data_IF_252276028285
#
_entry.id   IF_252276028285
#
_cell.length_a   1.000
_cell.length_b   1.000
_cell.length_c   1.000
_cell.angle_alpha   90.00
_cell.angle_beta   90.00
_cell.angle_gamma   90.00
#
_symmetry.space_group_name_H-M   'P 1'
#
loop_
_entity.id
_entity.type
_entity.pdbx_description
1 polymer ?
#
# COMPACT_ATOMS: atom_id res chain seq x y z
N UNK A 1 -12.79 -19.50 3.55
CA UNK A 1 -13.41 -18.17 2.71
C UNK A 1 -13.22 -18.60 1.28
N UNK A 2 -11.58 -18.14 1.07
CA UNK A 2 -11.61 -17.85 -0.10
C UNK A 2 -11.96 -19.16 -1.50
N UNK A 3 -11.68 -20.42 -1.28
CA UNK A 3 -12.34 -21.22 -2.06
C UNK A 3 -13.92 -21.31 -2.33
N UNK A 4 -14.44 -20.73 -1.76
CA UNK A 4 -16.53 -20.36 -1.97
C UNK A 4 -16.48 -19.42 -2.81
N UNK A 5 -15.65 -18.39 -2.58
CA UNK A 5 -15.39 -16.86 -3.46
C UNK A 5 -14.97 -17.32 -4.66
N UNK A 6 -13.87 -18.09 -4.78
CA UNK A 6 -13.41 -19.19 -6.17
C UNK A 6 -14.40 -19.57 -7.31
N UNK A 7 -15.47 -20.21 -6.48
CA UNK A 7 -16.65 -21.03 -7.36
C UNK A 7 -17.55 -20.22 -8.08
N UNK A 8 -17.61 -18.48 -7.89
CA UNK A 8 -17.93 -17.45 -8.61
C UNK A 8 -16.94 -16.70 -9.32
N UNK A 9 -15.58 -16.40 -8.54
CA UNK A 9 -14.97 -15.23 -8.92
C UNK A 9 -13.46 -16.22 -9.85
N UNK A 10 -13.73 -16.91 -10.72
CA UNK A 10 -12.42 -17.65 -11.12
C UNK A 10 -11.23 -16.74 -11.65
N UNK A 11 -11.48 -16.12 -11.95
CA UNK A 11 -10.13 -15.02 -12.17
C UNK A 11 -9.89 -14.51 -11.00
N UNK A 12 -10.16 -14.22 -9.92
CA UNK A 12 -9.68 -13.66 -9.10
C UNK A 12 -8.64 -13.61 -8.61
N UNK A 13 -8.23 -14.91 -7.97
CA UNK A 13 -6.96 -15.17 -7.74
C UNK A 13 -5.88 -14.75 -8.26
N UNK A 14 -5.73 -15.71 -9.67
CA UNK A 14 -5.05 -15.30 -11.11
C UNK A 14 -4.75 -13.90 -11.08
N UNK A 15 -5.62 -12.97 -10.72
CA UNK A 15 -5.21 -11.52 -11.14
C UNK A 15 -4.37 -11.25 -9.83
N UNK A 16 -4.98 -12.05 -8.71
CA UNK A 16 -4.37 -11.42 -7.49
C UNK A 16 -2.31 -11.48 -7.70
N UNK A 17 -2.10 -12.68 -8.36
CA UNK A 17 -1.17 -13.37 -8.15
C UNK A 17 0.36 -12.94 -9.03
N UNK A 18 -0.82 -12.29 -9.96
CA UNK A 18 0.63 -11.11 -10.68
C UNK A 18 0.72 -9.71 -9.90
N UNK A 19 -0.30 -9.68 -8.93
CA UNK A 19 0.19 -8.26 -8.57
C UNK A 19 1.38 -8.14 -7.22
N UNK A 20 1.77 -7.04 -7.22
CA UNK A 20 3.09 -6.74 -6.62
C UNK A 20 2.30 -7.21 -4.82
N UNK A 21 1.21 -7.34 -4.58
CA UNK A 21 0.68 -7.69 -3.21
C UNK A 21 0.69 -9.35 -2.83
N UNK A 22 0.83 -9.93 -4.00
CA UNK A 22 1.08 -11.37 -3.92
C UNK A 22 2.69 -11.63 -3.94
N UNK A 23 3.08 -11.09 -5.41
CA UNK A 23 4.74 -11.30 -5.63
C UNK A 23 5.56 -11.16 -4.67
N UNK A 24 5.56 -9.63 -4.22
CA UNK A 24 6.71 -8.98 -3.35
C UNK A 24 7.76 -9.04 -3.83
N UNK A 25 7.35 -8.86 -5.24
CA UNK A 25 8.59 -8.58 -6.04
C UNK A 25 8.14 -7.60 -7.72
N UNK A 26 9.70 -7.26 -7.55
CA UNK A 26 9.27 -6.60 -8.67
C UNK A 26 11.28 -6.46 -9.80
N UNK A 27 10.85 -7.06 -10.73
CA UNK A 27 12.11 -7.10 -11.63
C UNK A 27 12.05 -6.25 -12.34
N UNK A 28 13.92 -5.47 -12.45
CA UNK A 28 13.91 -4.45 -13.24
C UNK A 28 14.92 -5.16 -14.56
N UNK A 29 13.93 -4.77 -15.70
CA UNK A 29 14.59 -5.30 -16.56
C UNK A 29 15.93 -4.76 -17.22
N UNK A 30 16.08 -3.55 -17.02
CA UNK A 30 17.61 -3.06 -17.04
C UNK A 30 18.75 -3.48 -16.84
N UNK A 31 18.65 -3.87 -15.40
CA UNK A 31 19.75 -4.27 -14.46
C UNK A 31 19.55 -5.89 -13.49
N UNK A 32 18.27 -6.30 -14.40
CA UNK A 32 17.74 -7.70 -13.92
C UNK A 32 17.78 -8.07 -12.20
N UNK A 33 17.82 -7.06 -11.76
CA UNK A 33 17.46 -7.08 -9.98
C UNK A 33 15.94 -7.22 -10.17
N UNK A 34 16.44 -8.06 -8.58
CA UNK A 34 15.02 -8.44 -8.15
C UNK A 34 14.45 -7.59 -6.99
N UNK A 35 14.03 -6.62 -7.13
CA UNK A 35 13.40 -5.73 -6.22
C UNK A 35 12.26 -6.45 -5.47
N UNK A 36 11.87 -5.69 -4.46
CA UNK A 36 10.28 -5.92 -3.84
C UNK A 36 10.77 -6.24 -2.18
N UNK A 37 10.04 -6.64 -1.48
CA UNK A 37 9.94 -6.92 0.23
C UNK A 37 10.67 -8.12 0.21
N UNK A 38 10.27 -8.79 -0.94
CA UNK A 38 11.10 -10.61 -0.63
C UNK A 38 12.27 -10.51 -1.34
N UNK A 39 12.96 -9.78 -1.66
CA UNK A 39 14.31 -9.49 -1.75
C UNK A 39 15.37 -8.30 -1.22
N UNK A 40 14.89 -7.07 -1.18
CA UNK A 40 15.53 -6.22 -0.65
C UNK A 40 15.36 -6.51 1.02
N UNK A 41 16.60 -5.68 1.36
CA UNK A 41 16.44 -5.61 3.12
C UNK A 41 15.96 -4.31 3.44
N UNK A 42 14.77 -4.42 4.58
CA UNK A 42 14.31 -3.79 4.90
C UNK A 42 14.65 -3.34 6.37
N UNK A 43 14.57 -1.66 6.75
CA UNK A 43 14.91 -0.76 7.41
C UNK A 43 14.43 -1.51 9.21
N UNK A 44 13.75 -2.39 9.26
CA UNK A 44 12.86 -2.83 10.83
C UNK A 44 13.56 -4.09 10.73
N UNK A 45 13.47 -4.98 10.32
CA UNK A 45 14.05 -6.66 10.13
C UNK A 45 14.79 -7.31 9.44
N UNK A 46 15.28 -6.36 8.79
CA UNK A 46 16.64 -6.74 7.45
C UNK A 46 16.07 -7.33 6.31
N UNK A 47 14.98 -8.61 6.87
CA UNK A 47 14.93 -9.83 5.26
C UNK A 47 13.56 -10.45 6.32
N UNK A 48 12.80 -10.60 5.09
CA UNK A 48 11.43 -11.38 5.32
C UNK A 48 11.94 -13.21 6.07
N UNK A 49 13.28 -13.73 5.71
CA UNK A 49 13.91 -14.69 5.98
C UNK A 49 14.13 -14.83 7.13
N UNK A 50 14.48 -13.88 7.76
CA UNK A 50 15.08 -13.63 9.29
C UNK A 50 13.83 -14.13 10.30
N UNK A 51 12.85 -13.23 10.05
CA UNK A 51 11.43 -13.41 10.27
C UNK A 51 9.99 -13.43 9.61
N UNK A 52 9.91 -14.88 9.08
CA UNK A 52 8.72 -14.86 7.39
C UNK A 52 7.20 -14.76 8.57
N UNK A 53 6.80 -15.31 9.61
CA UNK A 53 5.57 -15.41 9.93
C UNK A 53 5.25 -13.66 10.44
N UNK A 54 6.02 -13.25 10.77
CA UNK A 54 5.94 -11.49 11.54
C UNK A 54 5.89 -10.75 10.12
N UNK A 55 6.79 -10.92 9.30
CA UNK A 55 6.76 -10.21 8.01
C UNK A 55 6.27 -10.04 6.70
N UNK A 56 5.78 -11.38 7.14
CA UNK A 56 4.45 -11.78 6.11
C UNK A 56 3.39 -11.75 6.40
N UNK A 57 2.93 -11.45 7.61
CA UNK A 57 1.26 -10.75 8.09
C UNK A 57 0.42 -9.74 7.29
N UNK A 58 1.56 -8.90 6.67
CA UNK A 58 0.60 -8.34 5.95
C UNK A 58 0.99 -8.49 4.41
N UNK A 59 1.26 -9.79 3.80
CA UNK A 59 0.72 -10.37 2.65
C UNK A 59 -0.94 -10.45 2.39
N UNK A 60 -0.97 -10.50 1.30
CA UNK A 60 -2.53 -10.79 0.79
C UNK A 60 -2.61 -12.67 0.99
N UNK A 61 -1.46 -12.86 1.45
CA UNK A 61 -2.33 -14.39 1.21
C UNK A 61 -1.84 -15.00 2.94
N UNK A 62 -2.47 -16.34 2.50
CA UNK A 62 -2.24 -17.11 4.10
C UNK A 62 -1.45 -18.30 3.61
N UNK A 63 -0.26 -18.32 5.48
CA UNK A 63 0.27 -18.96 5.43
C UNK A 63 1.64 -19.43 4.89
N UNK A 64 2.40 -17.62 4.68
CA UNK A 64 3.94 -17.34 4.03
C UNK A 64 4.72 -17.43 5.29
N UNK A 65 4.85 -18.66 5.68
CA UNK A 65 5.56 -19.40 6.82
C UNK A 65 7.26 -19.43 7.27
N UNK A 66 7.33 -19.63 5.74
CA UNK A 66 8.98 -20.30 5.15
C UNK A 66 8.71 -19.88 3.83
N UNK A 67 10.62 -20.53 3.32
CA UNK A 67 10.81 -20.42 1.89
C UNK A 67 9.75 -21.43 0.99
N UNK A 68 9.50 -22.47 1.71
CA UNK A 68 7.74 -23.35 0.74
C UNK A 68 6.51 -22.53 0.19
N UNK A 69 6.27 -21.64 1.24
CA UNK A 69 5.23 -20.80 0.59
C UNK A 69 4.96 -21.21 -0.99
N UNK A 70 3.83 -21.84 -1.52
CA UNK A 70 3.08 -21.99 -2.61
C UNK A 70 2.72 -20.85 -3.61
N UNK A 71 3.47 -20.12 -3.91
CA UNK A 71 2.78 -19.03 -5.09
C UNK A 71 1.96 -18.83 -6.37
N UNK A 72 1.43 -20.63 -6.33
CA UNK A 72 0.49 -20.90 -7.17
C UNK A 72 -0.67 -21.13 -7.01
N UNK A 73 -0.71 -21.01 -5.09
CA UNK A 73 -2.06 -21.68 -5.02
C UNK A 73 -3.19 -20.83 -4.37
N UNK A 74 -4.25 -20.73 -5.43
CA UNK A 74 -5.22 -19.57 -5.33
C UNK A 74 -5.94 -19.61 -4.20
N UNK A 75 -6.42 -20.75 -3.32
CA UNK A 75 -6.87 -20.94 -1.94
C UNK A 75 -6.52 -20.24 -0.83
N UNK A 76 -4.99 -20.15 -1.21
CA UNK A 76 -4.02 -19.34 -0.37
C UNK A 76 -4.60 -17.69 0.00
N UNK A 77 -4.72 -17.17 -1.52
CA UNK A 77 -5.55 -16.00 -1.91
C UNK A 77 -6.47 -15.14 -0.53
N UNK A 78 -5.88 -14.07 0.36
CA UNK A 78 -6.78 -13.63 0.82
C UNK A 78 -8.14 -12.22 0.42
N UNK A 79 -8.68 -12.56 -0.04
CA UNK A 79 -10.12 -11.50 -0.70
C UNK A 79 -10.52 -10.99 0.54
N UNK A 80 -10.66 -11.42 1.86
CA UNK A 80 -11.38 -10.70 3.07
C UNK A 80 -10.54 -8.88 3.37
N UNK A 81 -9.04 -9.77 2.96
CA UNK A 81 -8.10 -8.10 3.58
C UNK A 81 -8.27 -6.84 2.86
N UNK A 82 -8.80 -7.10 1.82
CA UNK A 82 -8.98 -6.03 1.31
C UNK A 82 -10.32 -5.62 0.81
N UNK A 83 -11.64 -6.68 0.73
CA UNK A 83 -12.46 -6.13 0.62
C UNK A 83 -13.72 -6.37 1.83
N UNK A 84 -13.36 -6.48 3.20
CA UNK A 84 -14.17 -6.41 4.30
C UNK A 84 -14.58 -5.02 4.31
N UNK A 85 -15.89 -5.07 4.71
CA UNK A 85 -16.78 -3.61 4.91
C UNK A 85 -17.01 -3.60 6.29
N UNK A 86 -17.05 -4.89 7.08
CA UNK A 86 -17.68 -4.44 8.49
C UNK A 86 -16.87 -3.97 9.36
N UNK A 87 -14.74 -3.95 8.58
CA UNK A 87 -14.45 -3.45 9.63
C UNK A 87 -13.70 -4.06 10.92
N UNK A 88 -14.27 -5.42 10.86
CA UNK A 88 -13.27 -6.75 12.02
C UNK A 88 -12.62 -7.37 11.76
N UNK A 89 -12.37 -7.73 10.00
CA UNK A 89 -11.38 -8.19 9.79
C UNK A 89 -9.98 -7.59 10.37
N UNK A 90 -8.90 -9.05 10.54
CA UNK A 90 -7.55 -8.21 11.33
C UNK A 90 -7.06 -9.51 11.12
N UNK A 91 -5.54 -9.50 10.61
CA UNK A 91 -4.77 -10.41 10.81
C UNK A 91 -3.66 -10.63 11.59
N UNK A 92 -3.89 -11.74 12.15
CA UNK A 92 -2.65 -11.90 13.34
C UNK A 92 -1.33 -11.29 13.18
N UNK A 93 -0.65 -10.49 13.98
CA UNK A 93 0.89 -10.24 13.79
C UNK A 93 1.93 -10.84 13.28
N UNK A 94 1.70 -12.11 13.80
CA UNK A 94 2.85 -12.76 13.44
C UNK A 94 2.35 -14.86 13.12
N UNK A 95 0.81 -14.15 12.40
CA UNK A 95 0.21 -15.26 11.59
C UNK A 95 0.41 -15.42 10.72
N UNK A 96 1.31 -15.10 9.83
CA UNK A 96 2.33 -15.56 8.59
C UNK A 96 0.41 -15.08 7.55
N UNK A 97 -0.07 -14.28 7.71
CA UNK A 97 -0.90 -13.76 6.72
C UNK A 97 -2.53 -14.23 6.93
N UNK A 98 -1.94 -15.43 8.08
CA UNK A 98 -3.60 -15.37 8.88
C UNK A 98 -4.22 -14.64 9.49
N UNK A 99 -5.85 -14.67 9.96
CA UNK A 99 -6.44 -13.55 10.73
C UNK A 99 -6.26 -14.82 11.98
N UNK A 100 -6.80 -14.40 13.27
CA UNK A 100 -6.92 -15.46 14.46
C UNK A 100 -8.17 -15.68 14.37
N UNK A 101 -7.94 -17.05 14.67
CA UNK A 101 -9.52 -18.00 14.42
C UNK A 101 -10.15 -18.26 16.21
N UNK A 102 -9.53 -17.81 17.29
CA UNK A 102 -9.80 -17.39 18.47
C UNK A 102 -8.85 -16.18 18.93
N UNK A 103 -9.90 -15.59 19.73
CA UNK A 103 -9.19 -14.42 20.66
C UNK A 103 -7.83 -14.50 21.12
N UNK A 104 -7.19 -13.84 20.49
CA UNK A 104 -5.69 -14.36 20.98
C UNK A 104 -4.93 -13.05 21.56
N UNK A 105 -4.08 -13.52 22.73
CA UNK A 105 -3.57 -12.70 23.60
C UNK A 105 -2.35 -12.47 23.20
N UNK A 106 -2.02 -10.82 22.69
CA UNK A 106 -0.85 -10.69 22.01
C UNK A 106 0.19 -9.30 22.36
N UNK A 107 1.15 -9.00 23.12
CA UNK A 107 1.72 -7.75 23.67
C UNK A 107 0.86 -6.69 24.88
N UNK A 108 0.39 -7.92 25.58
CA UNK A 108 -0.88 -7.15 26.27
C UNK A 108 -2.07 -6.58 26.28
N UNK A 109 -2.51 -7.46 24.68
CA UNK A 109 -3.83 -7.07 24.25
C UNK A 109 -4.49 -8.35 24.05
N UNK A 110 -5.82 -8.26 23.85
CA UNK A 110 -6.45 -9.30 23.23
C UNK A 110 -6.74 -9.00 22.02
N UNK A 111 -6.45 -9.78 20.60
CA UNK A 111 -6.48 -9.51 19.51
C UNK A 111 -7.87 -10.34 19.48
N UNK A 112 -9.46 -9.80 18.68
CA UNK A 112 -10.11 -10.73 18.87
C UNK A 112 -10.42 -11.13 17.55
N UNK A 113 -10.64 -12.32 17.32
CA UNK A 113 -11.20 -13.16 16.29
C UNK A 113 -12.52 -12.71 15.22
N UNK A 114 -11.96 -12.38 14.08
CA UNK A 114 -13.16 -11.99 13.32
C UNK A 114 -13.93 -13.08 13.04
N UNK A 115 -15.33 -12.74 13.20
CA UNK A 115 -16.46 -13.55 12.37
C UNK A 115 -16.49 -13.60 10.98
N UNK A 116 -15.42 -14.77 10.42
CA UNK A 116 -15.99 -14.97 8.77
C UNK A 116 -16.39 -15.19 7.99
N UNK A 117 -17.49 -15.59 8.80
CA UNK A 117 -18.77 -15.79 8.10
C UNK A 117 -19.67 -14.40 7.55
N UNK A 118 -19.66 -13.34 8.58
CA UNK A 118 -20.24 -11.98 8.80
C UNK A 118 -19.70 -11.31 8.03
N UNK A 119 -18.08 -10.93 7.59
CA UNK A 119 -16.72 -10.81 7.15
C UNK A 119 -17.30 -11.18 5.39
N UNK A 120 -17.64 -12.59 5.23
CA UNK A 120 -18.04 -12.61 4.15
C UNK A 120 -18.83 -12.46 3.27
N UNK A 121 -19.40 -12.39 4.15
CA UNK A 121 -21.24 -11.75 3.63
C UNK A 121 -21.48 -10.12 3.40
N UNK A 122 -20.72 -9.71 3.77
CA UNK A 122 -20.34 -7.76 4.00
C UNK A 122 -18.76 -7.54 3.11
N UNK A 123 -18.88 -8.14 1.94
CA UNK A 123 -17.79 -7.60 1.00
C UNK A 123 -18.12 -6.59 0.41
N UNK A 124 -17.24 -5.96 -0.56
CA UNK A 124 -17.31 -4.46 -0.80
C UNK A 124 -15.88 -4.04 -1.56
N UNK A 125 -16.38 -2.50 -1.65
CA UNK A 125 -15.03 -1.93 -2.51
C UNK A 125 -14.26 -1.96 -1.37
N UNK A 126 -12.97 -1.26 -1.82
CA UNK A 126 -11.78 -1.46 -0.81
C UNK A 126 -11.60 0.15 -0.52
N UNK A 127 -11.59 0.35 1.24
CA UNK A 127 -11.45 1.47 1.84
C UNK A 127 -10.48 1.52 1.95
N UNK A 128 -10.05 3.07 2.98
CA UNK A 128 -8.85 3.40 3.34
C UNK A 128 -8.08 2.50 4.68
N UNK A 129 -9.32 2.16 5.34
CA UNK A 129 -9.32 0.97 6.59
C UNK A 129 -8.87 -0.28 6.12
N UNK A 130 -9.07 -1.01 4.82
CA UNK A 130 -8.38 -2.42 4.14
C UNK A 130 -7.46 -1.85 3.91
N UNK A 131 -7.13 -0.89 3.08
CA UNK A 131 -5.47 -0.57 2.97
C UNK A 131 -4.91 -0.13 3.89
N UNK A 132 -5.33 0.39 5.11
CA UNK A 132 -4.67 0.98 6.32
C UNK A 132 -4.52 0.03 6.93
N UNK A 133 -4.73 -1.23 6.98
CA UNK A 133 -4.46 -2.53 7.66
C UNK A 133 -3.27 -3.23 7.91
N UNK A 134 -2.26 -2.78 6.79
CA UNK A 134 -1.12 -2.96 6.41
C UNK A 134 0.03 -1.59 6.35
N UNK A 135 -0.54 -1.39 5.61
CA UNK A 135 0.32 0.23 5.39
C UNK A 135 0.30 1.34 6.19
N UNK A 136 -0.80 1.57 7.48
CA UNK A 136 -0.68 2.50 8.21
C UNK A 136 0.19 2.05 9.16
N UNK A 137 0.47 0.97 9.66
CA UNK A 137 1.15 -0.07 10.58
C UNK A 137 2.62 -0.86 10.11
N UNK A 138 2.51 -0.37 9.18
CA UNK A 138 3.92 -0.87 8.01
C UNK A 138 5.07 -0.93 8.57
N UNK A 139 5.24 0.06 9.35
CA UNK A 139 6.52 0.62 10.26
C UNK A 139 6.99 -0.03 11.51
N UNK A 140 5.74 -0.76 11.87
CA UNK A 140 5.38 -1.04 13.34
C UNK A 140 4.70 -0.28 14.10
N UNK A 141 4.58 1.11 13.82
CA UNK A 141 3.74 1.94 14.35
C UNK A 141 2.93 3.38 13.44
N UNK A 142 2.08 4.10 13.81
CA UNK A 142 1.88 5.62 13.31
C UNK A 142 2.95 6.10 13.28
N UNK A 143 3.08 6.82 11.89
CA UNK A 143 4.07 7.71 11.42
C UNK A 143 5.67 6.97 11.68
N UNK A 144 5.75 5.87 11.51
CA UNK A 144 7.18 5.52 11.21
C UNK A 144 7.71 5.49 10.19
N UNK A 145 6.61 5.17 9.26
CA UNK A 145 7.41 4.63 7.69
C UNK A 145 7.17 5.86 6.53
N UNK A 146 7.79 6.20 5.21
CA UNK A 146 7.41 7.11 4.28
C UNK A 146 6.27 7.82 4.33
N UNK A 147 7.02 9.15 5.11
CA UNK A 147 5.76 9.98 4.98
C UNK A 147 5.20 10.09 5.42
N UNK A 148 3.75 10.47 5.80
CA UNK A 148 2.59 10.52 6.89
C UNK A 148 1.41 9.90 6.22
N UNK A 149 1.76 8.57 6.22
CA UNK A 149 0.94 7.17 6.04
C UNK A 149 0.82 6.58 7.54
N UNK A 150 0.09 7.27 8.08
CA UNK A 150 -0.60 6.57 9.03
C UNK A 150 -2.45 6.35 9.30
N UNK A 151 -2.71 6.41 10.45
CA UNK A 151 -4.07 6.43 10.58
C UNK A 151 -5.07 7.44 10.58
N UNK A 152 -4.70 8.60 11.06
CA UNK A 152 -4.92 10.16 10.14
C UNK A 152 -5.54 10.09 8.93
N UNK A 153 -5.03 9.53 7.77
CA UNK A 153 -5.92 9.22 6.79
C UNK A 153 -7.03 8.81 6.90
N UNK A 154 -7.37 8.12 7.46
CA UNK A 154 -8.74 7.14 7.60
C UNK A 154 -9.66 8.33 7.20
N UNK A 155 -10.02 9.85 7.86
CA UNK A 155 -10.87 10.34 7.89
C UNK A 155 -9.85 12.29 8.36
N UNK A 156 -9.38 12.50 7.26
CA UNK A 156 -7.86 13.46 6.89
C UNK A 156 -8.81 15.00 7.12
N UNK A 157 -8.36 15.68 8.35
CA UNK A 157 -8.90 17.48 7.87
C UNK A 157 -8.49 17.84 6.76
N UNK A 158 -8.67 18.56 5.90
CA UNK A 158 -8.10 19.71 4.94
C UNK A 158 -6.45 19.66 4.92
N UNK A 159 -6.34 20.55 5.88
CA UNK A 159 -5.32 20.56 6.35
C UNK A 159 -3.69 19.61 5.84
N UNK A 160 -4.48 18.26 6.29
CA UNK A 160 -3.45 16.91 5.84
C UNK A 160 -3.63 16.85 4.88
N UNK A 161 -4.75 16.23 4.32
CA UNK A 161 -5.03 16.05 2.93
C UNK A 161 -6.07 16.82 1.94
N UNK A 162 -6.09 17.29 1.07
CA UNK A 162 -7.41 18.03 0.56
C UNK A 162 -8.05 16.91 -0.56
N UNK A 163 -7.41 16.43 -0.94
CA UNK A 163 -8.17 15.16 -1.59
C UNK A 163 -8.93 13.83 -0.76
N UNK A 164 -8.15 13.52 -0.13
CA UNK A 164 -8.79 12.34 1.02
C UNK A 164 -9.48 13.27 2.09
N UNK A 165 -9.75 14.07 2.04
CA UNK A 165 -10.82 15.10 3.15
C UNK A 165 -11.85 14.16 2.80
N UNK A 166 -12.95 14.49 3.91
CA UNK A 166 -14.11 14.04 3.96
C UNK A 166 -15.13 15.36 3.53
N UNK A 167 -14.39 16.66 3.90
CA UNK A 167 -14.63 18.21 3.92
C UNK A 167 -14.30 18.25 2.60
N UNK A 168 -13.28 17.91 1.33
CA UNK A 168 -12.86 17.76 0.18
C UNK A 168 -13.10 17.11 -0.90
N UNK A 169 -12.66 16.26 -1.82
CA UNK A 169 -13.02 15.33 -2.39
C UNK A 169 -13.55 13.98 -1.85
N UNK A 170 -13.29 13.54 -0.61
CA UNK A 170 -13.13 12.45 0.22
C UNK A 170 -12.55 11.29 -0.95
N UNK A 171 -11.82 11.52 -1.44
CA UNK A 171 -11.15 10.26 -2.10
C UNK A 171 -10.18 9.41 -1.68
N UNK A 172 -10.66 8.12 -1.73
CA UNK A 172 -10.11 6.39 -1.49
C UNK A 172 -8.82 6.40 -1.70
N UNK A 173 -7.64 5.49 -1.33
CA UNK A 173 -6.67 5.01 -1.47
C UNK A 173 -6.68 5.07 -3.38
N UNK A 174 -7.25 3.70 -3.34
CA UNK A 174 -8.08 3.25 -4.76
C UNK A 174 -8.40 4.25 -5.87
N UNK A 175 -8.79 5.43 -5.53
CA UNK A 175 -8.69 6.83 -6.69
C UNK A 175 -7.20 7.42 -7.15
N UNK A 176 -6.44 7.20 -6.52
CA UNK A 176 -5.44 7.37 -7.41
C UNK A 176 -4.37 5.63 -7.96
N UNK A 177 -4.57 5.20 -6.79
CA UNK A 177 -3.87 3.95 -6.97
C UNK A 177 -4.73 3.28 -7.29
N UNK A 178 -4.88 3.40 -8.48
CA UNK A 178 -6.23 2.45 -9.46
C UNK A 178 -5.85 1.29 -9.34
N UNK A 179 -6.60 0.36 -9.97
CA UNK A 179 -7.05 -1.15 -10.00
C UNK A 179 -7.19 -1.43 -11.20
N UNK A 180 -6.25 -2.12 -12.07
CA UNK A 180 -7.02 -3.07 -13.03
C UNK A 180 -6.89 -4.64 -12.68
N UNK A 181 -8.16 -5.22 -12.93
CA UNK A 181 -7.93 -6.68 -12.57
C UNK A 181 -7.00 -6.94 -11.61
N UNK A 182 -7.24 -6.49 -9.97
CA UNK A 182 -6.45 -6.80 -8.84
C UNK A 182 -4.73 -5.72 -8.98
N UNK A 183 -4.35 -5.28 -10.29
CA UNK A 183 -2.92 -4.43 -10.16
C UNK A 183 -2.87 -3.26 -9.83
N UNK A 184 -2.79 -3.07 -8.58
CA UNK A 184 -2.97 -1.93 -8.16
C UNK A 184 -1.47 -0.75 -8.81
N UNK A 185 -1.97 0.17 -9.40
CA UNK A 185 -1.16 1.62 -9.94
C UNK A 185 0.02 1.82 -8.78
N UNK A 186 1.04 1.94 -9.25
CA UNK A 186 2.32 2.51 -8.27
C UNK A 186 2.92 1.49 -7.68
N UNK A 187 4.38 2.00 -7.31
CA UNK A 187 5.34 1.20 -6.81
C UNK A 187 6.21 2.64 -5.95
N UNK A 188 6.98 1.61 -4.67
CA UNK A 188 7.64 2.25 -4.26
C UNK A 188 9.29 2.58 -4.92
N UNK A 189 9.21 1.96 -5.73
CA UNK A 189 10.52 1.41 -6.39
C UNK A 189 10.32 2.29 -8.32
N UNK A 190 9.44 3.16 -8.47
CA UNK A 190 9.20 3.87 -8.71
C UNK A 190 9.36 5.22 -8.76
N UNK A 191 10.63 5.80 -8.64
CA UNK A 191 10.68 7.23 -7.82
C UNK A 191 10.20 8.28 -8.86
N UNK A 192 9.61 8.41 -9.98
CA UNK A 192 9.71 9.33 -10.55
C UNK A 192 8.18 9.37 -11.63
N UNK A 193 7.12 10.00 -11.44
CA UNK A 193 5.90 10.29 -12.54
C UNK A 193 6.14 10.08 -14.04
N UNK A 194 7.30 11.02 -14.50
CA UNK A 194 7.75 11.24 -15.70
C UNK A 194 9.14 11.55 -15.37
N UNK A 195 10.30 11.03 -16.31
CA UNK A 195 11.19 11.07 -16.35
C UNK A 195 12.06 11.65 -17.78
N UNK A 196 12.47 13.30 -17.70
CA UNK A 196 12.72 13.86 -19.17
C UNK A 196 13.89 13.68 -19.73
N UNK A 197 14.43 12.35 -19.25
CA UNK A 197 15.67 11.72 -19.84
C UNK A 197 15.22 10.45 -21.06
N UNK A 198 13.55 10.40 -20.69
CA UNK A 198 13.03 9.20 -21.60
C UNK A 198 13.69 8.08 -20.57
N UNK A 199 14.47 7.48 -19.60
CA UNK A 199 14.51 6.45 -19.86
C UNK A 199 13.35 6.51 -18.35
N UNK A 200 12.82 4.95 -18.71
CA UNK A 200 11.52 4.36 -18.06
C UNK A 200 12.58 3.56 -16.67
N UNK A 201 12.51 4.06 -15.31
CA UNK A 201 12.75 3.43 -13.88
C UNK A 201 12.19 2.37 -14.45
N UNK A 202 12.50 1.06 -13.58
CA UNK A 202 11.67 -0.25 -12.99
C UNK A 202 10.97 0.24 -12.46
N UNK A 203 9.71 -0.37 -12.86
CA UNK A 203 8.04 0.07 -12.15
C UNK A 203 7.19 1.31 -12.71
N UNK A 204 7.86 2.13 -13.78
CA UNK A 204 7.55 3.05 -14.06
C UNK A 204 6.68 2.79 -15.65
N UNK A 205 6.74 1.66 -16.14
CA UNK A 205 5.78 1.15 -17.42
C UNK A 205 4.11 0.88 -16.97
N UNK A 206 4.31 0.83 -15.49
CA UNK A 206 2.86 0.78 -14.58
C UNK A 206 1.86 2.29 -14.75
N UNK A 207 0.98 2.20 -14.86
CA UNK A 207 -0.11 3.78 -14.59
C UNK A 207 0.59 4.26 -13.28
N UNK A 208 1.47 4.64 -13.09
CA UNK A 208 1.77 5.19 -12.06
C UNK A 208 0.92 6.51 -11.78
N UNK A 209 -0.05 6.73 -10.58
CA UNK A 209 -0.58 8.04 -10.22
C UNK A 209 0.23 9.16 -10.04
N UNK A 210 0.04 10.48 -11.11
CA UNK A 210 0.69 11.24 -11.01
C UNK A 210 -0.27 12.55 -10.94
N UNK A 211 0.18 13.50 -10.49
CA UNK A 211 -0.74 14.74 -10.19
C UNK A 211 -1.03 15.40 -11.61
N UNK A 212 -0.46 15.38 -12.97
CA UNK A 212 -0.63 15.60 -14.13
C UNK A 212 -1.87 14.37 -14.85
N UNK A 213 -2.37 13.53 -14.16
CA UNK A 213 -3.14 12.65 -14.68
C UNK A 213 -4.66 13.49 -14.39
N UNK A 214 -4.58 14.00 -13.58
CA UNK A 214 -5.66 14.91 -12.82
C UNK A 214 -5.84 16.30 -13.00
N UNK A 215 -4.86 16.95 -13.04
CA UNK A 215 -4.30 18.53 -13.46
C UNK A 215 -3.69 18.89 -14.84
N UNK A 216 -3.15 17.56 -15.51
CA UNK A 216 -2.83 18.21 -16.60
C UNK A 216 -0.89 19.23 -16.14
N UNK A 217 -0.73 18.80 -17.84
CA UNK A 217 0.61 19.61 -17.55
C UNK A 217 1.11 20.62 -17.46
N UNK A 218 -0.17 21.50 -17.32
CA UNK A 218 -0.10 22.89 -16.98
C UNK A 218 -1.35 23.73 -16.44
N UNK A 219 -1.19 23.14 -14.92
CA UNK A 219 -2.69 23.29 -14.28
C UNK A 219 -2.23 25.07 -13.68
N UNK A 220 -1.82 26.03 -14.18
CA UNK A 220 -1.79 27.23 -13.13
C UNK A 220 -2.77 28.08 -14.32
N UNK A 221 -3.75 29.07 -13.91
CA UNK A 221 -3.91 29.73 -14.74
C UNK A 221 -3.07 30.67 -15.15
N UNK A 222 -3.67 31.12 -16.40
CA UNK A 222 -2.77 31.95 -17.56
C UNK A 222 -2.21 33.39 -17.17
N UNK A 223 -3.15 34.43 -15.95
CA UNK A 223 -2.07 35.08 -15.42
C UNK A 223 -0.50 35.47 -14.86
N UNK A 224 -0.54 33.98 -14.08
CA UNK A 224 0.43 33.80 -13.50
C UNK A 224 1.19 32.32 -14.14
N UNK A 225 0.30 31.60 -15.29
CA UNK A 225 0.91 30.95 -15.67
C UNK A 225 1.99 30.21 -16.14
N UNK A 226 1.67 31.17 -17.22
CA UNK A 226 3.20 30.68 -18.07
C UNK A 226 4.39 30.28 -17.29
N UNK A 227 4.56 31.49 -16.22
CA UNK A 227 6.36 30.88 -15.86
C UNK A 227 5.97 30.08 -14.36
N UNK A 228 4.85 29.67 -14.14
CA UNK A 228 5.02 28.51 -13.19
C UNK A 228 4.28 27.01 -13.92
N UNK A 229 3.70 27.26 -14.95
CA UNK A 229 3.70 26.02 -15.86
C UNK A 229 4.76 25.72 -16.21
N UNK A 230 5.95 26.72 -16.59
CA UNK A 230 7.57 26.47 -17.01
C UNK A 230 8.14 25.63 -15.88
N UNK A 231 7.92 25.74 -14.20
CA UNK A 231 8.45 24.64 -13.67
C UNK A 231 8.01 23.30 -13.16
N UNK A 232 6.58 22.85 -13.93
CA UNK A 232 6.31 21.79 -14.11
C UNK A 232 6.93 20.90 -14.63
N UNK A 233 7.73 21.51 -15.50
CA UNK A 233 8.73 20.15 -16.48
C UNK A 233 9.98 20.27 -15.80
N UNK A 234 10.43 20.75 -14.14
CA UNK A 234 11.56 20.92 -13.64
C UNK A 234 11.61 21.02 -12.73
N UNK A 235 10.76 20.99 -11.84
CA UNK A 235 10.23 20.66 -10.45
C UNK A 235 9.30 19.84 -10.27
N UNK A 236 9.21 19.10 -9.03
CA UNK A 236 8.25 18.10 -8.94
C UNK A 236 7.13 19.04 -7.93
N UNK A 237 5.68 18.52 -8.09
CA UNK A 237 4.39 19.05 -8.11
C UNK A 237 4.48 19.64 -6.09
N UNK A 238 5.39 18.27 -5.45
CA UNK A 238 4.87 18.38 -4.09
C UNK A 238 5.80 19.55 -3.88
N UNK A 239 7.13 19.59 -4.16
CA UNK A 239 7.76 20.82 -4.16
C UNK A 239 7.10 22.21 -3.06
N UNK A 240 6.22 22.24 -3.91
CA UNK A 240 5.23 23.71 -3.54
C UNK A 240 3.93 23.55 -2.87
N UNK A 241 3.34 22.23 -3.42
CA UNK A 241 2.22 21.93 -3.29
C UNK A 241 2.04 21.00 -1.21
N UNK A 242 3.15 20.18 -1.56
CA UNK A 242 3.17 19.80 0.34
C UNK A 242 4.37 20.03 0.99
N UNK A 243 4.34 21.42 1.24
CA UNK A 243 5.77 22.10 1.96
C UNK A 243 6.43 21.15 3.37
N UNK A 244 5.61 20.92 3.52
CA UNK A 244 5.44 20.25 5.29
C UNK A 244 5.43 18.57 5.39
N UNK A 245 6.09 17.63 5.82
CA UNK A 245 5.67 16.65 6.46
C UNK A 245 5.43 16.12 8.01
N UNK A 246 4.82 15.46 8.46
CA UNK A 246 4.48 14.74 10.02
C UNK A 246 3.20 16.35 10.40
N UNK A 247 2.03 15.97 9.00
CA UNK A 247 1.53 17.13 8.85
C UNK A 247 -0.19 16.85 10.46
N UNK A 248 -0.01 15.40 10.04
CA UNK A 248 -0.97 14.76 11.31
C UNK A 248 -0.56 14.93 12.59
N UNK A 249 0.22 15.92 13.30
CA UNK A 249 0.80 15.72 14.35
C UNK A 249 1.89 14.77 15.00
N UNK A 250 2.13 14.28 14.07
CA UNK A 250 2.63 12.29 14.29
C UNK A 250 4.41 13.03 13.86
N UNK A 251 5.70 12.90 14.63
CA UNK A 251 6.71 13.02 13.91
C UNK A 251 6.76 11.57 13.32
N UNK A 252 7.49 11.96 12.10
CA UNK A 252 7.83 11.32 10.59
C UNK A 252 9.52 10.82 11.49
N UNK A 253 9.92 9.79 11.00
CA UNK A 253 11.45 9.19 11.56
C UNK A 253 11.86 9.76 9.68
N UNK A 254 13.16 11.09 9.67
CA UNK A 254 13.86 11.48 8.66
C UNK A 254 15.33 10.96 8.88
N UNK A 255 15.59 11.05 10.11
CA UNK A 255 17.18 11.03 10.09
C UNK A 255 17.85 10.07 11.08
N UNK A 256 18.82 9.35 10.19
CA UNK A 256 19.44 8.37 11.20
C UNK A 256 20.80 8.60 10.88
N UNK A 257 21.55 8.52 12.08
CA UNK A 257 23.18 8.45 12.81
C UNK A 257 23.40 7.39 12.94
N UNK A 258 24.24 6.74 12.00
CA UNK A 258 25.50 5.03 12.04
C UNK A 258 26.50 5.17 12.79
N UNK A 259 26.68 6.80 12.68
CA UNK A 259 27.94 6.84 13.61
C UNK A 259 28.20 6.93 15.30
N UNK A 260 26.83 6.64 15.93
CA UNK A 260 26.97 6.26 17.43
C UNK A 260 26.81 5.22 17.75
#
# INVERSE_FOLDING_TARGET
VTKACLKCHTEAAKQVHKSIHWTWELNQPQTGQRLGKRWVVNNYCLSITSNYARCTSCHVGYGWKDANFDFSSQESVDCLVCHDTTGTYVKFPTGAGHPPYVDTPFQGKVIKAPDLSLVAQYVGKTSRRSCGACHFKGGGGEAVKHGDIDSSLIAPPKSVDVHMSPEGMGYTCSTCHESDRHAQAGSRYAMKAKSESGVSLPGQESARPACESCHGGKPHAATLGNKLNSHTDKVACQTCHIPAYARGGHATKVFWDWST
#
